data_IF_957638067547
#
_entry.id   IF_957638067547
#
_cell.length_a   1.000
_cell.length_b   1.000
_cell.length_c   1.000
_cell.angle_alpha   90.00
_cell.angle_beta   90.00
_cell.angle_gamma   90.00
#
_symmetry.space_group_name_H-M   'P 1'
#
loop_
_entity.id
_entity.type
_entity.pdbx_description
1 polymer ?
#
# COMPACT_ATOMS: atom_id res chain seq x y z
N UNK A 1 5.81 -8.21 -3.77
CA UNK A 1 5.76 -7.44 -4.48
C UNK A 1 4.74 -6.62 -4.15
N UNK A 2 3.41 -7.40 -4.01
CA UNK A 2 2.13 -7.02 -3.92
C UNK A 2 2.46 -5.74 -2.47
N UNK A 3 3.18 -5.98 -1.08
CA UNK A 3 3.23 -4.80 -0.14
C UNK A 3 4.00 -3.17 -1.24
N UNK A 4 4.70 -3.73 -2.17
CA UNK A 4 5.31 -2.23 -2.36
C UNK A 4 4.39 -1.25 -3.67
N UNK A 5 2.96 -2.16 -4.50
CA UNK A 5 1.91 -1.42 -4.81
C UNK A 5 1.50 -0.60 -3.75
N UNK A 6 1.22 -0.73 -2.24
CA UNK A 6 0.91 0.06 -1.09
C UNK A 6 1.27 1.18 -1.82
N UNK A 7 2.74 1.70 -1.74
CA UNK A 7 3.45 3.18 -1.44
C UNK A 7 2.39 4.33 -2.31
N UNK A 8 2.42 3.93 -3.46
CA UNK A 8 2.13 4.56 -4.74
C UNK A 8 0.64 5.03 -4.38
N UNK A 9 -0.26 3.75 -4.13
CA UNK A 9 -1.61 3.90 -3.41
C UNK A 9 -1.68 5.22 -2.83
N UNK A 10 -0.90 5.12 -1.52
CA UNK A 10 -0.98 6.21 -0.30
C UNK A 10 -0.55 7.69 -1.13
N UNK A 11 0.61 7.93 -1.32
CA UNK A 11 1.23 8.73 -2.15
C UNK A 11 0.11 9.29 -3.06
N UNK A 12 -0.80 8.54 -3.95
CA UNK A 12 -1.90 9.34 -4.58
C UNK A 12 -3.16 9.78 -3.77
N UNK A 13 -3.11 8.83 -2.62
CA UNK A 13 -5.10 9.19 -2.11
C UNK A 13 -4.20 10.27 -0.44
N UNK A 14 -3.36 10.46 -0.38
CA UNK A 14 -2.41 11.53 0.47
C UNK A 14 -1.86 12.83 0.20
N UNK A 15 -2.34 13.73 1.00
CA UNK A 15 -1.42 14.96 0.65
C UNK A 15 -0.30 14.63 1.66
N UNK A 16 0.85 15.53 1.29
CA UNK A 16 2.24 15.98 1.80
C UNK A 16 1.95 16.11 3.08
N UNK A 17 2.48 15.53 4.28
CA UNK A 17 2.38 16.25 5.41
C UNK A 17 3.49 17.55 5.87
N UNK A 18 4.00 17.84 5.25
CA UNK A 18 5.64 18.75 5.14
C UNK A 18 5.64 19.50 4.24
N UNK A 19 5.34 20.72 4.01
CA UNK A 19 5.92 21.58 3.12
C UNK A 19 7.16 22.10 2.94
N UNK A 20 8.00 21.08 2.81
CA UNK A 20 9.45 21.11 2.38
C UNK A 20 9.93 19.85 3.14
N UNK A 21 10.22 18.78 1.86
CA UNK A 21 11.28 17.47 1.54
C UNK A 21 11.38 16.89 1.01
N UNK A 22 11.96 16.78 -0.11
CA UNK A 22 12.62 15.51 -1.33
C UNK A 22 11.18 14.94 -2.04
N UNK A 23 9.97 14.76 -0.91
CA UNK A 23 8.59 14.13 -1.50
C UNK A 23 7.91 15.27 -2.58
N UNK A 24 8.30 16.18 -2.62
CA UNK A 24 8.06 17.30 -3.38
C UNK A 24 8.25 17.39 -4.90
N UNK A 25 9.57 16.99 -5.03
CA UNK A 25 9.95 16.58 -6.52
C UNK A 25 9.83 15.49 -6.84
N UNK A 26 9.32 14.47 -6.01
CA UNK A 26 8.91 13.11 -7.12
C UNK A 26 7.34 13.01 -7.70
N UNK A 27 6.71 14.25 -7.20
CA UNK A 27 5.20 14.20 -7.76
C UNK A 27 3.97 13.76 -7.51
N UNK A 28 2.58 13.78 -7.47
CA UNK A 28 1.73 12.88 -7.06
C UNK A 28 1.67 11.70 -8.35
N UNK A 29 1.76 10.09 -8.43
CA UNK A 29 1.41 9.24 -8.94
C UNK A 29 0.02 9.78 -9.67
N UNK A 30 0.09 9.56 -10.89
CA UNK A 30 -1.15 9.21 -11.73
C UNK A 30 -2.45 7.99 -10.86
N UNK A 31 -3.86 8.16 -10.88
CA UNK A 31 -4.20 6.79 -10.31
C UNK A 31 -4.15 5.62 -11.35
N UNK A 32 -4.60 5.69 -12.46
CA UNK A 32 -4.05 4.77 -13.46
C UNK A 32 -2.98 3.99 -13.17
N UNK A 33 -1.65 4.51 -13.14
CA UNK A 33 -0.37 3.66 -12.42
C UNK A 33 -0.40 3.04 -11.49
N UNK A 34 -0.75 3.53 -10.56
CA UNK A 34 -1.41 2.83 -9.17
C UNK A 34 -2.18 1.54 -9.28
N UNK A 35 -3.33 1.71 -9.98
CA UNK A 35 -4.32 0.56 -10.42
C UNK A 35 -3.53 -0.39 -11.23
N UNK A 36 -2.66 -0.02 -11.95
CA UNK A 36 -1.89 -1.03 -13.33
C UNK A 36 -0.87 -1.61 -12.48
N UNK A 37 -0.18 -1.14 -11.36
CA UNK A 37 0.79 -1.63 -9.95
C UNK A 37 0.21 -2.88 -9.10
N UNK A 38 -1.19 -2.23 -9.06
CA UNK A 38 -1.98 -3.07 -8.12
C UNK A 38 -2.52 -4.17 -8.73
N UNK A 39 -3.01 -4.40 -9.68
CA UNK A 39 -3.43 -5.18 -10.85
C UNK A 39 -2.08 -6.27 -10.93
N UNK A 40 -1.06 -5.77 -11.42
CA UNK A 40 0.10 -6.63 -12.06
C UNK A 40 0.23 -7.21 -10.97
N UNK A 41 0.74 -6.65 -9.96
CA UNK A 41 0.97 -7.70 -8.06
C UNK A 41 0.07 -8.60 -7.97
N UNK A 42 -1.28 -8.24 -8.45
CA UNK A 42 -2.16 -9.69 -7.73
C UNK A 42 -2.01 -10.67 -8.89
N UNK A 43 -1.87 -9.96 -10.33
CA UNK A 43 -2.03 -10.80 -11.39
C UNK A 43 -1.08 -11.74 -10.89
N UNK A 44 0.22 -11.21 -10.92
CA UNK A 44 1.57 -12.08 -10.75
C UNK A 44 1.41 -12.94 -9.54
N UNK A 45 0.80 -13.25 -8.50
CA UNK A 45 1.09 -13.66 -7.11
C UNK A 45 -0.31 -14.79 -7.61
N UNK A 46 -1.06 -14.80 -8.52
CA UNK A 46 -1.92 -15.83 -8.51
C UNK A 46 -1.51 -16.97 -8.78
N UNK A 47 -0.24 -17.03 -9.76
CA UNK A 47 0.28 -18.78 -9.87
C UNK A 47 0.83 -18.97 -8.49
N UNK A 48 1.30 -18.00 -7.60
CA UNK A 48 1.75 -18.83 -6.91
C UNK A 48 1.15 -19.02 -5.57
N UNK A 49 0.04 -18.34 -5.45
CA UNK A 49 -0.87 -18.40 -4.20
C UNK A 49 -2.49 -18.61 -3.77
N UNK A 50 -2.66 -18.60 -5.99
CA UNK A 50 -3.85 -19.02 -6.10
C UNK A 50 -4.94 -18.31 -5.50
N UNK A 51 -5.68 -18.64 -5.37
CA UNK A 51 -7.37 -17.11 -5.16
C UNK A 51 -7.07 -17.20 -3.79
N UNK A 52 -5.98 -17.51 -3.06
CA UNK A 52 -6.02 -16.41 -1.72
C UNK A 52 -5.01 -15.05 -2.08
N UNK A 53 -4.65 -15.14 -3.25
CA UNK A 53 -4.20 -13.66 -3.61
C UNK A 53 -5.14 -12.79 -3.26
N UNK A 54 -6.30 -12.59 -3.58
CA UNK A 54 -7.50 -12.02 -3.59
C UNK A 54 -7.49 -11.55 -1.93
N UNK A 55 -7.94 -12.30 -1.02
CA UNK A 55 -7.62 -12.15 0.19
C UNK A 55 -6.63 -11.48 0.50
N UNK A 56 -5.75 -11.98 0.38
CA UNK A 56 -4.09 -11.46 0.78
C UNK A 56 -3.92 -9.51 0.16
N UNK A 57 -4.38 -9.87 -1.02
CA UNK A 57 -4.72 -8.42 -1.44
C UNK A 57 -5.75 -7.20 -0.62
N UNK A 58 -6.67 -8.05 -0.33
CA UNK A 58 -7.45 -7.23 0.23
C UNK A 58 -7.37 -6.91 1.93
N UNK A 59 -6.59 -7.80 2.25
CA UNK A 59 -5.98 -7.54 4.26
C UNK A 59 -4.97 -6.48 3.79
N UNK A 60 -4.11 -6.38 2.89
CA UNK A 60 -3.05 -5.76 2.79
C UNK A 60 -3.53 -4.37 2.44
N UNK A 61 -4.62 -3.93 1.60
CA UNK A 61 -4.92 -2.72 1.25
C UNK A 61 -5.80 -2.37 2.32
N UNK A 62 -6.89 -2.72 3.44
CA UNK A 62 -7.34 -2.46 4.35
C UNK A 62 -6.31 -1.88 5.29
N UNK A 63 -5.06 -2.94 5.87
CA UNK A 63 -4.14 -2.23 6.63
C UNK A 63 -3.30 -0.93 6.61
N UNK A 64 -3.02 -0.57 4.80
CA UNK A 64 -2.72 0.41 4.59
C UNK A 64 -3.50 1.58 4.48
N UNK A 65 -5.36 1.27 3.97
CA UNK A 65 -6.14 2.37 4.27
C UNK A 65 -6.04 3.07 5.77
N UNK A 66 -5.98 1.75 6.90
CA UNK A 66 -6.02 2.19 8.38
C UNK A 66 -4.83 2.88 8.82
N UNK A 67 -3.43 2.75 8.39
CA UNK A 67 -2.50 3.57 8.40
C UNK A 67 -2.25 4.87 7.72
N UNK A 68 -2.67 4.81 6.54
CA UNK A 68 -3.30 6.14 6.05
C UNK A 68 -3.85 7.32 6.36
N UNK A 69 -5.66 6.46 7.45
CA UNK A 69 -6.20 7.56 7.63
C UNK A 69 -5.87 8.23 8.95
N UNK A 70 -4.81 6.78 10.18
CA UNK A 70 -3.95 7.63 10.70
C UNK A 70 -2.96 8.82 10.72
N UNK A 71 -2.32 8.61 9.75
CA UNK A 71 -1.29 9.41 8.89
C UNK A 71 -1.69 10.95 8.99
N UNK A 72 -2.85 10.54 7.89
CA UNK A 72 -4.08 11.71 7.62
C UNK A 72 -4.27 12.70 9.02
N UNK A 73 -5.09 12.13 10.05
CA UNK A 73 -5.64 12.62 11.43
C UNK A 73 -4.21 13.06 12.32
N UNK A 74 -3.42 12.45 12.44
CA UNK A 74 -2.34 12.99 12.99
C UNK A 74 -1.08 14.00 12.43
N UNK A 75 -0.90 13.58 11.16
CA UNK A 75 0.45 14.32 11.13
C UNK A 75 -0.21 15.18 9.86
N UNK A 76 -1.56 15.49 9.22
CA UNK A 76 -2.33 16.08 8.13
C UNK A 76 -1.68 15.47 6.60
N UNK A 77 -1.22 14.09 6.50
CA UNK A 77 -0.96 13.22 5.35
C UNK A 77 0.09 12.15 5.35
N UNK A 78 1.09 12.31 4.16
CA UNK A 78 2.19 10.93 3.88
C UNK A 78 3.42 11.85 4.20
N UNK A 79 4.27 11.30 4.56
CA UNK A 79 6.01 11.19 4.42
C UNK A 79 5.99 10.09 4.35
N UNK A 80 7.35 9.96 3.23
CA UNK A 80 8.93 9.02 3.05
C UNK A 80 8.50 8.11 4.44
N UNK A 81 8.57 8.42 5.39
CA UNK A 81 8.66 7.30 6.73
C UNK A 81 6.73 6.49 6.38
N UNK A 82 6.17 7.52 6.77
CA UNK A 82 4.69 6.49 6.42
C UNK A 82 4.62 5.75 5.17
N UNK A 83 5.38 5.84 3.70
CA UNK A 83 4.84 5.04 2.92
C UNK A 83 5.96 3.86 3.16
N UNK A 84 7.16 3.99 3.88
CA UNK A 84 7.63 2.88 4.00
C UNK A 84 6.95 1.92 4.88
N UNK A 85 6.50 2.65 6.19
CA UNK A 85 5.28 1.52 7.60
C UNK A 85 4.54 0.72 6.46
N UNK A 86 4.04 1.75 5.53
CA UNK A 86 2.93 1.45 4.67
C UNK A 86 3.10 0.09 3.99
N UNK A 87 4.38 0.22 3.24
CA UNK A 87 4.47 -1.43 2.71
C UNK A 87 5.14 -2.15 3.79
N UNK A 88 5.77 -1.96 5.00
CA UNK A 88 5.50 -3.15 6.35
C UNK A 88 4.86 -3.64 7.04
N UNK A 89 3.76 -2.86 7.00
CA UNK A 89 2.18 -2.91 7.73
C UNK A 89 1.15 -3.85 6.39
N UNK A 90 1.69 -3.76 5.54
CA UNK A 90 0.67 -4.06 4.48
C UNK A 90 1.59 -5.70 4.37
N UNK A 91 2.90 -5.78 3.96
CA UNK A 91 3.68 -7.19 4.13
C UNK A 91 3.20 -7.74 5.08
N UNK A 92 3.05 -7.59 6.78
CA UNK A 92 2.64 -8.27 7.77
C UNK A 92 1.52 -8.45 7.60
N UNK A 93 0.61 -7.61 7.28
CA UNK A 93 -1.26 -8.15 7.23
C UNK A 93 -1.15 -9.09 6.06
N UNK A 94 -0.56 -9.04 4.83
CA UNK A 94 -0.58 -10.24 4.29
C UNK A 94 0.19 -11.24 4.22
N UNK A 95 1.27 -11.43 5.05
CA UNK A 95 1.48 -12.64 5.64
C UNK A 95 0.45 -13.56 6.46
N UNK A 96 -0.43 -12.71 7.58
CA UNK A 96 -0.91 -13.02 7.86
C UNK A 96 -2.34 -13.58 7.60
N UNK A 97 -2.85 -13.00 6.63
CA UNK A 97 -3.82 -13.12 5.59
C UNK A 97 -3.33 -14.71 5.23
N UNK A 98 -2.24 -14.81 4.33
CA UNK A 98 -1.54 -16.12 3.59
C UNK A 98 -1.87 -17.04 5.21
N UNK A 99 -0.89 -17.04 6.26
CA UNK A 99 -1.22 -17.75 7.35
C UNK A 99 -2.71 -18.56 7.60
N UNK A 100 -3.41 -17.50 7.45
CA UNK A 100 -4.96 -17.81 8.15
C UNK A 100 -5.90 -18.38 7.01
N UNK A 101 -5.53 -18.43 5.06
CA UNK A 101 -6.28 -18.67 4.09
C UNK A 101 -5.95 -20.00 3.85
N UNK A 102 -4.65 -20.15 3.94
CA UNK A 102 -3.49 -21.78 3.75
C UNK A 102 -3.40 -22.40 5.05
N UNK A 103 -4.08 -21.96 6.15
CA UNK A 103 -4.20 -22.90 7.09
C UNK A 103 -5.05 -24.08 6.93
#
# INVERSE_FOLDING_TARGET
MMSRAVMPALMAALPNARSAGLSQTVGRPRALPCLLAAGLAVLLSLPLIGAAAFGTALAMGAAALGLGALARAKIGGQTGDILGAGQQVAEIAGLLALLAICS
#
